data_IF_403116301846
#
_entry.id   IF_403116301846
#
_cell.length_a   1.000
_cell.length_b   1.000
_cell.length_c   1.000
_cell.angle_alpha   90.00
_cell.angle_beta   90.00
_cell.angle_gamma   90.00
#
_symmetry.space_group_name_H-M   'P 1'
#
loop_
_entity.id
_entity.type
_entity.pdbx_description
1 polymer ?
#
# COMPACT_ATOMS: atom_id res chain seq x y z
N UNK A 1 -30.31 -14.41 -32.91
CA UNK A 1 -31.68 -15.27 -32.19
C UNK A 1 -30.51 -15.85 -31.49
N UNK A 2 -30.48 -16.26 -30.04
CA UNK A 2 -31.68 -16.22 -29.20
C UNK A 2 -30.72 -16.92 -27.81
N UNK A 3 -30.22 -15.72 -26.69
CA UNK A 3 -30.01 -16.27 -25.57
C UNK A 3 -29.98 -15.04 -24.44
N UNK A 4 -30.43 -14.27 -24.90
CA UNK A 4 -31.01 -13.22 -24.05
C UNK A 4 -32.67 -13.96 -22.80
N UNK A 5 -32.43 -14.57 -21.86
CA UNK A 5 -33.35 -15.16 -20.76
C UNK A 5 -32.41 -15.43 -19.60
N UNK A 6 -32.05 -15.16 -18.95
CA UNK A 6 -31.64 -15.58 -17.22
C UNK A 6 -31.37 -14.49 -16.35
N UNK A 7 -31.56 -13.23 -16.67
CA UNK A 7 -31.98 -12.44 -15.45
C UNK A 7 -32.99 -11.80 -14.84
N UNK A 8 -34.01 -13.06 -14.23
CA UNK A 8 -35.05 -13.47 -13.52
C UNK A 8 -34.63 -11.89 -12.60
N UNK A 9 -35.64 -10.81 -12.84
CA UNK A 9 -35.40 -9.96 -11.25
C UNK A 9 -35.69 -10.39 -10.29
N UNK A 10 -34.83 -10.02 -8.97
CA UNK A 10 -34.60 -9.80 -7.81
C UNK A 10 -35.49 -8.10 -7.55
N UNK A 11 -36.70 -8.07 -7.61
CA UNK A 11 -37.02 -6.60 -7.12
C UNK A 11 -37.21 -6.38 -5.58
N UNK A 12 -35.70 -5.84 -4.79
CA UNK A 12 -36.15 -6.00 -3.52
C UNK A 12 -36.23 -4.74 -3.34
N UNK A 13 -37.51 -4.48 -2.37
CA UNK A 13 -38.06 -3.83 -1.78
C UNK A 13 -36.78 -2.28 -0.92
N UNK A 14 -36.04 -3.05 -0.20
CA UNK A 14 -35.20 -2.40 0.97
C UNK A 14 -33.42 -2.63 0.69
N UNK A 15 -33.16 -2.03 0.45
CA UNK A 15 -31.39 -1.69 0.59
C UNK A 15 -30.61 -2.97 1.58
N UNK A 16 -31.24 -3.48 2.80
CA UNK A 16 -30.91 -4.40 3.71
C UNK A 16 -31.03 -5.97 3.10
N UNK A 17 -32.07 -5.87 2.50
CA UNK A 17 -32.53 -7.80 1.44
C UNK A 17 -31.46 -7.32 0.74
N UNK A 18 -31.46 -6.53 0.12
CA UNK A 18 -29.85 -6.92 -1.01
C UNK A 18 -28.63 -7.13 -0.40
N UNK A 19 -28.31 -6.49 0.74
CA UNK A 19 -27.12 -6.60 1.37
C UNK A 19 -27.17 -8.09 1.98
N UNK A 20 -28.30 -8.35 2.95
CA UNK A 20 -28.29 -10.06 3.03
C UNK A 20 -28.68 -11.01 1.34
N UNK A 21 -28.63 -10.68 0.59
CA UNK A 21 -28.83 -11.64 -0.74
C UNK A 21 -27.53 -11.93 -1.28
N UNK A 22 -26.99 -10.65 -1.00
CA UNK A 22 -25.55 -10.23 -1.53
C UNK A 22 -24.58 -11.51 -1.11
N UNK A 23 -24.68 -10.89 0.77
CA UNK A 23 -24.26 -11.82 1.81
C UNK A 23 -24.08 -13.45 1.49
N UNK A 24 -25.43 -14.17 1.69
CA UNK A 24 -25.75 -14.64 1.30
C UNK A 24 -24.93 -15.75 0.63
N UNK A 25 -25.26 -15.15 -0.95
CA UNK A 25 -24.76 -15.63 -2.20
C UNK A 25 -22.85 -15.68 -2.71
N UNK A 26 -22.86 -14.50 -1.59
CA UNK A 26 -20.97 -14.73 -1.33
C UNK A 26 -20.44 -15.94 -0.33
N UNK A 27 -21.65 -16.00 0.56
CA UNK A 27 -20.76 -17.19 1.52
C UNK A 27 -20.93 -18.54 0.93
N UNK A 28 -22.14 -18.62 0.03
CA UNK A 28 -22.45 -19.97 -0.64
C UNK A 28 -21.28 -20.22 -1.59
N UNK A 29 -20.95 -18.98 -2.18
CA UNK A 29 -19.61 -19.45 -3.22
C UNK A 29 -18.42 -19.35 -2.79
N UNK A 30 -18.15 -18.89 -1.51
CA UNK A 30 -16.51 -18.76 -0.89
C UNK A 30 -16.37 -20.50 0.02
N UNK A 31 -17.38 -20.78 -0.03
CA UNK A 31 -16.94 -22.35 0.64
C UNK A 31 -16.71 -21.86 2.12
N UNK A 32 -17.13 -20.90 2.53
CA UNK A 32 -16.63 -20.18 4.11
C UNK A 32 -17.89 -20.26 4.42
N UNK A 33 -17.68 -21.89 5.34
CA UNK A 33 -18.71 -21.99 6.61
C UNK A 33 -17.75 -21.17 7.69
N UNK A 34 -18.32 -19.99 8.07
CA UNK A 34 -18.28 -19.39 9.26
C UNK A 34 -17.16 -18.26 9.31
N UNK A 35 -18.20 -17.02 9.23
CA UNK A 35 -17.56 -15.59 9.77
C UNK A 35 -18.85 -15.07 10.62
N UNK A 36 -19.78 -15.88 11.24
CA UNK A 36 -20.87 -15.92 12.17
C UNK A 36 -21.22 -17.52 12.56
N UNK A 37 -20.55 -17.44 13.94
CA UNK A 37 -20.53 -18.86 14.07
C UNK A 37 -21.69 -20.06 14.24
N UNK A 38 -20.87 -21.13 13.77
CA UNK A 38 -21.82 -22.67 13.90
C UNK A 38 -23.35 -22.28 14.03
N UNK A 39 -23.44 -23.47 12.64
CA UNK A 39 -25.08 -23.79 12.28
C UNK A 39 -24.93 -25.30 12.41
N UNK A 40 -25.26 -25.76 13.58
CA UNK A 40 -25.41 -27.30 13.75
C UNK A 40 -26.77 -27.68 13.26
N UNK A 41 -26.79 -28.30 12.71
CA UNK A 41 -27.82 -29.05 12.22
C UNK A 41 -28.92 -28.90 13.03
N UNK A 42 -30.68 -28.84 12.34
CA UNK A 42 -31.45 -28.82 13.02
C UNK A 42 -32.00 -30.70 13.51
N UNK A 43 -32.32 -30.24 15.20
CA UNK A 43 -33.04 -31.15 15.77
C UNK A 43 -34.39 -30.43 16.61
N UNK A 44 -35.28 -29.98 16.37
CA UNK A 44 -36.94 -29.23 16.31
C UNK A 44 -37.11 -29.54 17.79
N UNK A 45 -36.80 -28.90 18.64
CA UNK A 45 -37.87 -28.83 20.26
C UNK A 45 -37.07 -26.75 20.02
N UNK A 46 -38.32 -26.14 20.23
CA UNK A 46 -38.87 -24.92 20.65
C UNK A 46 -37.22 -24.52 21.98
N UNK A 47 -36.53 -23.48 20.99
CA UNK A 47 -35.61 -22.58 21.24
C UNK A 47 -35.89 -20.94 20.98
N UNK A 48 -36.59 -19.68 21.85
CA UNK A 48 -36.54 -18.75 22.17
C UNK A 48 -35.33 -18.16 20.92
N UNK A 49 -35.53 -17.62 19.68
CA UNK A 49 -34.55 -16.67 18.67
C UNK A 49 -34.00 -15.74 20.24
N UNK A 50 -33.30 -16.05 20.73
CA UNK A 50 -32.37 -14.89 21.50
C UNK A 50 -31.68 -14.52 20.05
N UNK A 51 -32.66 -12.96 19.65
CA UNK A 51 -31.47 -12.48 18.69
C UNK A 51 -30.28 -11.85 19.75
N UNK A 52 -29.06 -12.53 19.27
CA UNK A 52 -27.48 -12.51 19.85
C UNK A 52 -27.77 -11.15 19.03
N UNK A 53 -27.49 -9.93 19.90
CA UNK A 53 -27.43 -9.09 19.79
C UNK A 53 -26.32 -8.38 20.40
N UNK A 54 -25.39 -9.07 18.99
CA UNK A 54 -23.88 -8.94 18.79
C UNK A 54 -23.73 -7.26 18.62
N UNK A 55 -24.03 -6.36 19.06
CA UNK A 55 -24.18 -5.17 19.08
C UNK A 55 -22.60 -4.95 18.26
N UNK A 56 -22.89 -3.94 16.96
CA UNK A 56 -22.06 -3.49 15.82
C UNK A 56 -21.00 -2.55 16.85
N UNK A 57 -20.13 -2.61 17.15
CA UNK A 57 -19.29 -2.32 17.02
C UNK A 57 -17.95 -1.25 16.17
N UNK A 58 -17.81 -0.53 16.54
CA UNK A 58 -16.79 0.46 15.62
C UNK A 58 -15.28 -0.43 15.33
N UNK A 59 -14.30 -1.42 16.22
CA UNK A 59 -13.60 -2.35 15.99
C UNK A 59 -14.38 -3.28 15.02
N UNK A 60 -15.57 -4.09 15.16
CA UNK A 60 -16.06 -5.14 14.74
C UNK A 60 -16.07 -4.50 12.93
N UNK A 61 -16.87 -3.62 12.75
CA UNK A 61 -16.91 -2.87 11.27
C UNK A 61 -15.36 -2.60 11.05
N UNK A 62 -14.35 -1.96 12.12
CA UNK A 62 -12.84 -1.64 10.72
C UNK A 62 -12.42 -3.20 10.74
N UNK A 63 -12.54 -4.04 11.67
CA UNK A 63 -12.31 -5.20 11.15
C UNK A 63 -12.39 -6.20 10.54
N UNK A 64 -14.02 -5.79 10.05
CA UNK A 64 -14.75 -6.47 8.53
C UNK A 64 -14.33 -5.41 7.19
N UNK A 65 -14.20 -4.34 7.70
CA UNK A 65 -13.52 -3.40 6.54
C UNK A 65 -11.69 -4.07 5.98
N UNK A 66 -11.28 -4.15 6.71
CA UNK A 66 -9.49 -4.74 6.40
C UNK A 66 -9.65 -6.32 6.00
N UNK A 67 -10.61 -7.45 6.61
CA UNK A 67 -10.66 -8.82 6.01
C UNK A 67 -10.90 -8.64 4.46
N UNK A 68 -11.97 -7.46 4.40
CA UNK A 68 -12.45 -7.97 3.39
C UNK A 68 -12.03 -7.09 2.18
N UNK A 69 -10.89 -6.09 2.14
CA UNK A 69 -10.46 -5.30 1.17
C UNK A 69 -8.96 -6.22 1.16
N UNK A 70 -8.48 -7.54 2.18
CA UNK A 70 -7.44 -8.45 1.97
C UNK A 70 -8.12 -9.38 1.50
N UNK A 71 -9.28 -9.81 1.17
CA UNK A 71 -9.73 -10.69 0.67
C UNK A 71 -10.20 -10.23 -1.15
N UNK A 72 -10.25 -8.74 -1.42
CA UNK A 72 -10.70 -8.45 -2.56
C UNK A 72 -9.44 -8.62 -3.53
N UNK A 73 -8.31 -8.11 -2.75
CA UNK A 73 -6.81 -8.12 -3.43
C UNK A 73 -6.10 -9.58 -3.24
N UNK A 74 -6.58 -9.82 -2.29
CA UNK A 74 -5.70 -11.19 -2.60
C UNK A 74 -6.00 -12.68 -3.61
N UNK A 75 -8.03 -12.93 -2.91
CA UNK A 75 -8.41 -13.70 -4.19
C UNK A 75 -9.60 -13.18 -4.86
N UNK A 76 -9.20 -12.35 -5.27
CA UNK A 76 -9.94 -11.42 -6.48
C UNK A 76 -9.26 -11.34 -7.36
N UNK A 77 -7.72 -10.40 -7.11
CA UNK A 77 -7.00 -9.32 -7.65
C UNK A 77 -7.68 -8.21 -7.91
N UNK A 78 -8.84 -7.32 -7.35
CA UNK A 78 -9.90 -6.86 -7.41
C UNK A 78 -8.25 -5.26 -6.54
N UNK A 79 -8.24 -4.86 -6.94
CA UNK A 79 -7.02 -3.92 -5.93
C UNK A 79 -7.84 -2.86 -5.81
N UNK A 80 -8.60 -2.01 -7.16
CA UNK A 80 -9.39 -0.88 -7.35
C UNK A 80 -10.18 -0.53 -6.13
N UNK A 81 -10.93 -1.98 -6.33
CA UNK A 81 -12.31 -2.07 -5.53
C UNK A 81 -11.83 -2.00 -3.77
N UNK A 82 -10.62 -3.15 -3.74
CA UNK A 82 -9.97 -2.98 -2.00
C UNK A 82 -9.87 -1.17 -1.75
N UNK A 83 -9.29 -0.48 -2.39
CA UNK A 83 -8.81 0.53 -2.17
C UNK A 83 -10.16 1.83 -1.68
N UNK A 84 -11.02 1.47 -3.02
CA UNK A 84 -12.08 2.32 -2.89
C UNK A 84 -13.43 2.04 -1.77
N UNK A 85 -13.76 0.42 -1.36
CA UNK A 85 -13.47 -0.02 -0.25
C UNK A 85 -13.36 1.09 0.81
N UNK A 86 -11.94 0.73 1.33
CA UNK A 86 -11.06 1.61 2.20
C UNK A 86 -11.35 3.22 2.56
N UNK A 87 -11.09 4.28 1.06
CA UNK A 87 -11.73 5.09 1.07
C UNK A 87 -13.32 5.42 1.87
N UNK A 88 -14.13 4.60 1.28
CA UNK A 88 -15.27 4.60 1.62
C UNK A 88 -15.40 4.79 3.22
N UNK A 89 -14.66 3.24 3.98
CA UNK A 89 -14.82 3.08 5.22
C UNK A 89 -14.48 4.68 6.02
N UNK A 90 -13.33 5.10 5.39
CA UNK A 90 -12.26 6.43 6.14
C UNK A 90 -13.49 7.78 5.71
N UNK A 91 -14.54 7.85 4.99
CA UNK A 91 -15.03 8.74 4.22
C UNK A 91 -16.22 8.31 5.75
N UNK A 92 -17.04 7.25 6.32
CA UNK A 92 -17.64 7.37 7.03
C UNK A 92 -17.10 7.02 8.97
N UNK A 93 -15.93 7.69 8.67
CA UNK A 93 -14.85 7.89 10.77
C UNK A 93 -14.90 6.61 10.94
N UNK A 94 -14.58 5.45 9.98
CA UNK A 94 -13.79 4.09 10.47
C UNK A 94 -13.00 3.86 10.88
N UNK A 95 -12.45 3.79 11.94
CA UNK A 95 -11.24 4.16 12.61
C UNK A 95 -10.03 2.78 11.97
N UNK A 96 -8.73 2.67 12.10
CA UNK A 96 -7.82 1.78 11.67
C UNK A 96 -7.40 1.60 10.51
N UNK A 97 -8.13 2.10 9.65
CA UNK A 97 -7.67 2.00 7.70
C UNK A 97 -7.38 2.64 7.07
N UNK A 98 -6.37 3.72 7.82
CA UNK A 98 -5.30 4.28 7.01
C UNK A 98 -4.07 3.45 6.69
N UNK A 99 -3.95 2.82 7.68
CA UNK A 99 -2.24 2.27 7.36
C UNK A 99 -2.54 1.15 6.20
N UNK A 100 -3.44 0.64 6.73
CA UNK A 100 -4.02 -0.43 5.45
C UNK A 100 -4.37 -0.04 3.93
N UNK A 101 -4.89 0.79 3.70
CA UNK A 101 -5.43 1.97 2.88
C UNK A 101 -3.76 2.18 2.20
N UNK A 102 -2.60 2.99 2.80
CA UNK A 102 -1.06 3.67 2.71
C UNK A 102 -0.74 2.01 2.22
N UNK A 103 -0.65 1.01 2.48
CA UNK A 103 -0.42 0.03 2.22
C UNK A 103 -0.43 -0.69 0.61
N UNK A 104 -2.06 -0.53 0.42
CA UNK A 104 -3.05 -0.82 -1.07
C UNK A 104 -2.24 -0.08 -1.52
N UNK A 105 -2.25 1.44 -1.61
CA UNK A 105 -1.61 2.58 -2.63
C UNK A 105 -0.37 1.92 -2.60
N UNK A 106 0.70 1.73 -2.22
CA UNK A 106 1.61 1.72 -2.37
C UNK A 106 1.98 0.11 -3.61
N UNK A 107 0.86 -0.91 -2.80
CA UNK A 107 1.49 -1.96 -3.72
C UNK A 107 0.50 -1.69 -5.42
N UNK A 108 -0.81 -0.93 -5.36
CA UNK A 108 -1.20 -0.40 -6.72
C UNK A 108 0.18 -0.52 -7.66
N UNK A 109 0.77 1.10 -6.53
CA UNK A 109 2.16 1.79 -7.19
C UNK A 109 2.97 0.32 -7.83
N UNK A 110 3.46 -0.36 -7.06
CA UNK A 110 4.57 -1.57 -7.20
C UNK A 110 3.95 -2.38 -8.41
N UNK A 111 2.66 -3.12 -8.71
CA UNK A 111 2.28 -4.06 -9.59
C UNK A 111 2.00 -2.94 -11.05
N UNK A 112 1.37 -1.83 -10.89
CA UNK A 112 0.94 -1.48 -12.03
C UNK A 112 2.15 -0.98 -12.33
N UNK A 113 3.12 0.00 -11.69
CA UNK A 113 3.56 1.26 -12.69
C UNK A 113 5.22 0.60 -12.17
N UNK A 114 5.81 -0.15 -11.33
CA UNK A 114 6.77 -0.84 -10.76
C UNK A 114 7.22 -1.85 -11.90
N UNK A 115 6.16 -2.79 -11.96
CA UNK A 115 5.65 -4.14 -12.86
C UNK A 115 6.30 -5.03 -11.65
N UNK A 116 6.12 -5.29 -10.15
CA UNK A 116 5.98 -6.04 -10.23
C UNK A 116 4.60 -7.14 -9.55
N UNK A 117 4.38 -7.77 -10.79
CA UNK A 117 2.97 -7.66 -11.03
C UNK A 117 2.52 -9.57 -10.29
N UNK A 118 2.96 -9.70 -9.81
CA UNK A 118 2.90 -10.88 -8.78
C UNK A 118 3.15 -10.30 -6.98
N UNK A 119 3.48 -9.23 -6.51
CA UNK A 119 3.75 -8.90 -5.34
C UNK A 119 1.91 -8.70 -4.85
N UNK A 120 2.34 -9.43 -3.77
CA UNK A 120 1.14 -9.73 -2.69
C UNK A 120 1.16 -8.46 -1.66
N UNK A 121 -0.36 -8.20 -0.95
CA UNK A 121 -0.16 -7.41 -0.13
C UNK A 121 0.21 -8.07 1.21
N UNK A 122 0.51 -9.23 1.33
CA UNK A 122 1.16 -9.62 2.60
C UNK A 122 3.02 -10.18 2.69
N UNK A 123 3.66 -10.06 0.91
CA UNK A 123 4.70 -9.90 1.14
C UNK A 123 4.98 -8.69 1.05
N UNK A 124 4.23 -7.15 0.41
CA UNK A 124 4.68 -6.03 0.96
C UNK A 124 4.48 -5.90 2.68
N UNK A 125 3.74 -6.52 3.22
CA UNK A 125 3.31 -6.23 4.77
C UNK A 125 4.77 -6.97 5.65
N UNK A 126 5.91 -8.00 5.00
CA UNK A 126 7.14 -8.37 5.28
C UNK A 126 8.03 -7.57 5.01
N UNK A 127 8.02 -6.26 3.73
CA UNK A 127 9.19 -5.98 3.37
C UNK A 127 9.36 -5.02 4.40
N UNK A 128 11.37 -4.55 4.36
CA UNK A 128 11.67 -3.43 4.93
C UNK A 128 11.28 -1.97 3.75
N UNK A 129 10.68 -1.07 4.62
CA UNK A 129 11.14 0.48 3.71
C UNK A 129 11.85 0.67 3.17
N UNK A 130 12.86 -0.13 2.97
CA UNK A 130 13.85 0.41 2.36
C UNK A 130 13.93 -0.46 0.84
N UNK A 131 13.58 -1.56 1.16
CA UNK A 131 13.63 -2.66 0.16
C UNK A 131 12.48 -2.15 -0.80
N UNK A 132 11.18 -1.52 -0.53
CA UNK A 132 10.18 -0.88 -1.15
C UNK A 132 10.36 0.16 -2.00
N UNK A 133 11.30 1.04 -1.20
CA UNK A 133 12.14 2.22 -1.76
C UNK A 133 12.71 1.69 -3.33
N UNK A 134 13.94 0.93 -3.56
CA UNK A 134 14.50 0.32 -4.48
C UNK A 134 13.19 -0.63 -5.30
N UNK A 135 12.64 -1.21 -4.88
CA UNK A 135 11.65 -1.73 -5.95
C UNK A 135 10.85 -0.46 -6.92
N UNK A 136 10.58 0.61 -6.39
CA UNK A 136 9.29 1.62 -6.65
C UNK A 136 10.72 2.45 -8.09
N UNK A 137 12.11 2.29 -7.62
CA UNK A 137 13.36 2.82 -8.28
C UNK A 137 14.01 1.61 -9.03
N UNK A 138 13.22 0.52 -9.37
CA UNK A 138 14.47 -0.35 -9.74
C UNK A 138 14.09 -0.38 -11.57
N UNK A 139 13.18 0.07 -11.98
CA UNK A 139 12.64 0.42 -13.97
C UNK A 139 13.11 1.90 -13.98
N UNK A 140 13.79 3.06 -13.08
CA UNK A 140 13.68 4.12 -13.02
C UNK A 140 14.99 4.65 -14.03
N UNK A 141 15.28 3.84 -15.02
CA UNK A 141 16.48 4.12 -15.83
C UNK A 141 15.62 5.02 -16.84
N UNK A 142 16.48 6.16 -16.80
CA UNK A 142 15.99 7.01 -18.13
C UNK A 142 15.12 8.26 -17.94
N UNK A 143 14.27 8.14 -16.65
CA UNK A 143 13.17 8.56 -16.01
C UNK A 143 13.07 8.84 -14.56
N UNK A 144 14.26 9.17 -14.03
CA UNK A 144 14.34 8.77 -12.39
C UNK A 144 14.21 10.07 -12.13
N UNK A 145 13.83 11.37 -12.47
CA UNK A 145 13.25 12.38 -11.93
C UNK A 145 11.40 12.25 -11.56
N UNK A 146 11.34 11.36 -12.73
CA UNK A 146 9.88 11.31 -12.67
C UNK A 146 9.33 10.15 -11.87
N UNK A 147 10.27 9.02 -11.39
CA UNK A 147 9.57 8.21 -10.65
C UNK A 147 9.61 8.89 -9.04
N UNK A 148 10.85 9.42 -9.02
CA UNK A 148 11.13 9.67 -7.95
C UNK A 148 9.97 10.63 -7.21
N UNK A 149 9.41 11.76 -8.53
CA UNK A 149 8.05 12.61 -8.26
C UNK A 149 6.91 11.89 -7.78
N UNK A 150 6.51 10.95 -9.06
CA UNK A 150 5.37 10.60 -8.92
C UNK A 150 4.98 9.33 -7.87
N UNK A 151 6.21 8.63 -7.41
CA UNK A 151 5.87 7.18 -6.58
C UNK A 151 6.87 7.40 -5.42
N UNK A 152 8.04 8.01 -5.66
CA UNK A 152 9.01 8.33 -4.45
C UNK A 152 8.27 8.55 -3.26
N UNK A 153 7.91 9.95 -4.10
CA UNK A 153 7.46 11.50 -2.75
C UNK A 153 5.95 11.26 -2.55
N UNK A 154 5.19 10.41 -2.37
CA UNK A 154 4.29 10.52 -2.15
C UNK A 154 4.23 9.02 -1.35
N UNK A 155 5.36 8.23 -1.64
CA UNK A 155 5.15 6.48 -0.78
C UNK A 155 6.10 7.33 0.72
N UNK A 156 6.99 7.91 0.56
CA UNK A 156 7.85 8.73 1.70
C UNK A 156 7.12 9.89 2.08
N UNK A 157 6.41 10.58 1.75
CA UNK A 157 5.12 11.06 2.90
C UNK A 157 4.33 10.41 3.09
N UNK A 158 3.55 9.16 2.67
CA UNK A 158 2.98 7.86 3.86
C UNK A 158 3.53 7.45 5.00
N UNK A 159 4.83 7.36 4.78
CA UNK A 159 5.94 6.71 6.07
C UNK A 159 5.85 7.88 6.62
N UNK A 160 6.27 9.33 6.11
CA UNK A 160 6.25 10.83 7.26
C UNK A 160 5.05 10.36 8.33
N UNK A 161 3.32 10.58 7.68
CA UNK A 161 2.46 10.58 8.06
C UNK A 161 2.39 9.21 9.31
N UNK A 162 3.18 7.99 8.83
CA UNK A 162 2.67 6.97 9.97
C UNK A 162 3.96 7.00 11.13
N UNK A 163 5.12 7.47 10.76
CA UNK A 163 6.51 7.73 12.06
C UNK A 163 6.94 9.24 11.07
N UNK A 164 6.51 9.99 12.35
CA UNK A 164 7.60 11.56 11.87
C UNK A 164 9.09 11.21 11.99
N UNK A 165 9.80 11.52 11.23
CA UNK A 165 10.94 11.71 10.71
C UNK A 165 11.67 10.70 9.89
N UNK A 166 10.90 9.44 9.51
CA UNK A 166 11.20 8.30 8.68
C UNK A 166 11.85 8.93 7.43
N UNK A 167 11.05 10.07 6.92
CA UNK A 167 11.02 10.09 5.21
C UNK A 167 12.63 10.58 5.01
N UNK A 168 13.40 11.09 5.89
CA UNK A 168 14.55 11.85 5.56
C UNK A 168 15.73 10.28 5.65
N UNK A 169 15.12 9.64 7.18
CA UNK A 169 16.32 8.58 7.32
C UNK A 169 16.12 7.36 6.29
N UNK A 170 14.92 7.60 6.21
CA UNK A 170 14.15 6.15 4.58
C UNK A 170 15.24 6.75 3.24
N UNK A 171 15.19 7.82 2.95
CA UNK A 171 15.73 8.26 2.00
C UNK A 171 17.34 8.35 2.41
N UNK A 172 17.75 8.58 3.22
CA UNK A 172 19.62 8.60 3.01
C UNK A 172 19.61 7.35 3.45
N UNK A 173 19.15 6.16 4.02
CA UNK A 173 19.60 4.83 3.92
C UNK A 173 19.28 4.12 2.62
N UNK A 174 18.73 4.68 1.73
CA UNK A 174 18.51 3.83 0.42
C UNK A 174 19.84 4.37 -0.38
N UNK A 175 19.61 5.80 -0.16
CA UNK A 175 21.02 5.92 -1.14
C UNK A 175 22.01 5.77 -0.33
N UNK A 176 22.62 5.77 0.39
CA UNK A 176 23.68 5.13 0.91
C UNK A 176 24.26 3.61 0.66
N UNK A 177 22.43 2.87 1.09
CA UNK A 177 22.79 1.77 0.28
C UNK A 177 22.70 1.17 -1.96
N UNK A 178 22.26 2.08 -2.49
CA UNK A 178 22.52 2.68 -3.58
C UNK A 178 23.89 2.95 -4.13
N UNK A 179 24.41 3.80 -2.97
CA UNK A 179 25.79 4.39 -3.19
C UNK A 179 26.90 3.18 -3.02
N UNK A 180 26.94 2.03 -2.59
CA UNK A 180 27.52 0.75 -2.44
C UNK A 180 28.06 0.34 -3.83
N UNK A 181 27.28 0.55 -5.24
CA UNK A 181 27.48 -0.24 -5.68
C UNK A 181 27.56 0.84 -7.03
N UNK A 182 26.83 2.21 -7.28
CA UNK A 182 26.89 3.48 -7.76
C UNK A 182 26.62 4.69 -7.21
N UNK A 183 27.60 5.73 -7.46
CA UNK A 183 26.70 7.30 -7.23
C UNK A 183 25.91 7.65 -7.96
N UNK A 184 25.91 7.05 -9.28
CA UNK A 184 24.80 7.46 -10.27
C UNK A 184 23.63 7.90 -9.56
N UNK A 185 22.61 6.76 -8.85
CA UNK A 185 21.82 7.34 -8.13
C UNK A 185 21.56 8.26 -7.01
N UNK A 186 22.65 8.39 -5.95
CA UNK A 186 22.62 9.34 -5.05
C UNK A 186 22.87 10.98 -5.82
N UNK A 187 23.70 10.59 -7.00
CA UNK A 187 23.71 12.21 -7.44
C UNK A 187 22.40 12.82 -8.62
N UNK A 188 21.81 11.86 -8.65
CA UNK A 188 20.36 12.20 -9.59
C UNK A 188 19.33 12.32 -8.59
N UNK A 189 19.08 11.56 -7.55
CA UNK A 189 18.20 11.86 -6.55
C UNK A 189 18.71 13.32 -5.71
N UNK A 190 19.96 13.39 -4.81
CA UNK A 190 20.31 14.77 -4.63
C UNK A 190 20.54 15.39 -5.31
N UNK A 191 20.72 15.78 -6.32
CA UNK A 191 20.40 17.19 -7.61
C UNK A 191 18.63 17.40 -6.98
N UNK A 192 18.16 16.60 -7.04
CA UNK A 192 16.32 16.62 -7.00
C UNK A 192 16.02 17.27 -6.02
N UNK A 193 16.93 16.32 -4.74
CA UNK A 193 16.14 16.77 -3.55
C UNK A 193 16.58 18.53 -3.21
N UNK A 194 17.83 19.06 -3.66
CA UNK A 194 17.79 20.69 -3.72
C UNK A 194 17.26 21.15 -4.37
N UNK A 195 16.60 20.49 -5.09
CA UNK A 195 15.57 21.44 -6.00
C UNK A 195 14.17 21.10 -5.27
N UNK A 196 14.10 20.30 -4.25
CA UNK A 196 12.76 20.63 -3.15
C UNK A 196 13.51 21.09 -1.79
N UNK A 197 12.60 22.02 -1.08
CA UNK A 197 12.66 22.47 0.06
C UNK A 197 12.63 21.64 1.17
N UNK A 198 11.92 20.59 1.11
CA UNK A 198 11.31 20.00 2.05
C UNK A 198 12.06 18.56 2.25
N UNK A 199 12.97 17.78 1.75
CA UNK A 199 13.37 16.93 1.71
C UNK A 199 15.15 17.00 2.33
N UNK A 200 15.24 16.15 3.28
CA UNK A 200 16.98 16.16 3.53
C UNK A 200 17.54 17.62 3.58
N UNK A 201 17.20 18.27 3.92
CA UNK A 201 17.52 19.87 4.77
C UNK A 201 19.04 19.73 5.26
N UNK A 202 19.54 21.09 4.64
CA UNK A 202 20.71 21.55 6.19
C UNK A 202 21.65 20.65 6.29
N UNK A 203 22.37 20.15 7.54
CA UNK A 203 23.39 19.27 7.93
C UNK A 203 23.16 17.77 6.91
N UNK A 204 21.83 16.98 6.87
CA UNK A 204 21.12 16.17 6.77
C UNK A 204 21.74 16.06 5.26
N UNK A 205 21.53 16.47 4.59
CA UNK A 205 21.48 16.69 3.12
C UNK A 205 23.46 16.40 2.93
N UNK A 206 24.02 17.26 3.71
CA UNK A 206 25.99 17.05 3.59
C UNK A 206 26.18 16.01 4.33
N UNK A 207 25.49 15.38 4.87
CA UNK A 207 25.60 14.44 5.71
C UNK A 207 25.37 12.82 5.05
N UNK A 208 24.32 13.27 4.17
CA UNK A 208 23.98 11.72 3.47
C UNK A 208 24.66 11.91 2.43
N UNK A 209 25.30 12.96 2.08
CA UNK A 209 25.73 13.26 0.50
C UNK A 209 27.49 12.94 0.86
N UNK A 210 28.15 12.93 1.66
CA UNK A 210 29.31 12.30 2.43
C UNK A 210 29.18 10.82 2.69
N UNK A 211 28.43 10.37 3.17
CA UNK A 211 27.70 9.21 3.97
C UNK A 211 28.07 8.35 2.60
N UNK A 212 27.18 8.53 1.78
CA UNK A 212 27.60 8.41 0.18
C UNK A 212 28.71 7.84 -0.76
N UNK A 213 29.19 9.01 -0.63
CA UNK A 213 30.98 8.78 -1.14
C UNK A 213 31.75 8.16 -0.31
N UNK A 214 31.98 7.82 0.77
CA UNK A 214 32.28 7.09 1.82
C UNK A 214 31.68 5.71 1.73
N UNK A 215 30.83 5.31 1.51
CA UNK A 215 30.39 4.16 1.15
C UNK A 215 30.38 3.46 -0.08
N UNK A 216 30.66 4.49 -1.48
CA UNK A 216 31.18 3.68 -2.56
C UNK A 216 32.44 2.62 -2.60
N UNK A 217 32.28 1.81 -3.15
CA UNK A 217 33.52 0.50 -3.21
C UNK A 217 34.09 0.75 -4.36
N UNK A 218 33.60 1.52 -5.13
CA UNK A 218 34.13 1.18 -6.81
C UNK A 218 35.37 3.16 -6.89
N UNK A 219 36.59 2.42 -7.56
CA UNK A 219 37.50 3.51 -7.33
C UNK A 219 37.63 4.52 -8.55
N UNK A 220 36.49 3.85 -9.96
CA UNK A 220 36.84 4.71 -10.96
C UNK A 220 35.91 5.91 -11.32
N UNK A 221 34.57 6.10 -9.88
CA UNK A 221 33.88 6.97 -10.01
C UNK A 221 33.81 8.70 -9.58
N UNK A 222 35.33 8.40 -9.07
CA UNK A 222 35.77 10.08 -9.03
C UNK A 222 35.12 11.15 -9.12
N UNK A 223 35.22 11.45 -10.45
CA UNK A 223 34.14 12.05 -11.10
C UNK A 223 32.82 12.86 -10.86
N UNK A 224 31.88 11.25 -10.54
CA UNK A 224 30.69 11.38 -10.36
C UNK A 224 31.03 11.68 -8.58
N UNK A 225 31.51 11.26 -7.66
CA UNK A 225 31.55 12.15 -6.52
C UNK A 225 31.92 13.61 -5.98
N UNK A 226 33.06 13.91 -7.01
CA UNK A 226 33.16 15.77 -7.33
C UNK A 226 31.93 16.54 -7.52
N UNK A 227 31.33 15.91 -8.54
CA UNK A 227 29.94 16.08 -8.96
C UNK A 227 28.61 16.05 -8.01
N UNK A 228 29.08 15.17 -7.52
CA UNK A 228 27.84 14.84 -6.15
C UNK A 228 28.13 16.07 -4.93
N UNK A 229 29.43 16.23 -4.66
CA UNK A 229 29.82 17.22 -3.90
C UNK A 229 29.61 18.55 -4.13
N UNK A 230 30.10 18.87 -5.38
CA UNK A 230 29.64 19.79 -6.31
C UNK A 230 28.05 20.41 -6.42
N UNK A 231 27.30 19.78 -5.92
CA UNK A 231 25.60 19.65 -6.59
C UNK A 231 24.92 20.50 -5.09
N UNK A 232 26.23 19.80 -4.14
CA UNK A 232 25.39 20.82 -2.84
C UNK A 232 25.45 22.03 -3.01
N UNK A 233 24.31 22.58 -1.89
CA UNK A 233 24.04 24.44 -2.08
C UNK A 233 25.06 24.50 -1.70
N UNK A 234 25.26 25.82 -1.83
CA UNK A 234 26.59 26.89 -0.84
C UNK A 234 25.81 27.80 0.35
#
# INVERSE_FOLDING_TARGET
CEDDHLVAGLQFSNPSEQVNAICSLYAAAAGVADICGGVDSVSDTGVSLATSSNKLTPQIVSKWYQLRARQLEGDCGLMDAALDLLKLGRERNVPDLARLLSSLCTLEVLVYEAGQTHMTLDELAVMEPVDVLALLMEKSEGNRSQYLKEWVLPYLSRCEAAQAGCRDVLLATYLQREATHSLVIPLVVLKLVCSYQDLLQGDALYECAVKCVYSCENTDQLDTATQLLDALPV
#
